data_IF_255490703664
#
_entry.id   IF_255490703664
#
_cell.length_a   1.000
_cell.length_b   1.000
_cell.length_c   1.000
_cell.angle_alpha   90.00
_cell.angle_beta   90.00
_cell.angle_gamma   90.00
#
_symmetry.space_group_name_H-M   'P 1'
#
loop_
_entity.id
_entity.type
_entity.pdbx_description
1 polymer ?
#
# COMPACT_ATOMS: atom_id res chain seq x y z
N UNK A 1 13.84 1.54 13.40
CA UNK A 1 12.40 2.83 14.12
C UNK A 1 11.58 2.42 13.36
N UNK A 2 10.26 2.00 13.90
CA UNK A 2 9.13 1.81 13.70
C UNK A 2 8.16 3.11 14.00
N UNK A 3 7.33 3.26 12.87
CA UNK A 3 6.30 4.45 12.98
C UNK A 3 6.26 4.94 14.72
N UNK A 4 5.55 3.88 15.19
CA UNK A 4 5.30 4.26 16.88
C UNK A 4 6.51 4.15 17.57
N UNK A 5 7.64 3.75 17.36
CA UNK A 5 8.51 4.09 18.51
C UNK A 5 9.63 5.61 17.73
N UNK A 6 9.00 6.02 16.61
CA UNK A 6 9.12 7.33 16.16
C UNK A 6 8.44 8.28 16.72
N UNK A 7 7.02 7.98 16.75
CA UNK A 7 5.95 9.07 17.54
C UNK A 7 6.28 8.94 19.65
N UNK A 8 7.04 8.17 19.75
CA UNK A 8 7.07 7.69 21.13
C UNK A 8 8.47 8.39 21.22
N UNK A 9 9.42 8.51 20.65
CA UNK A 9 10.58 9.37 20.35
C UNK A 9 10.28 11.15 20.61
N UNK A 10 8.83 11.16 19.79
CA UNK A 10 9.03 12.77 19.02
C UNK A 10 9.72 13.13 18.09
N UNK A 11 10.44 11.91 16.99
CA UNK A 11 10.85 12.07 16.23
C UNK A 11 9.83 12.79 15.18
N UNK A 12 8.74 12.45 15.03
CA UNK A 12 7.07 12.89 14.81
C UNK A 12 6.44 13.45 15.36
N UNK A 13 6.03 14.65 15.52
CA UNK A 13 5.77 15.78 16.52
C UNK A 13 4.29 15.94 16.92
N UNK A 14 3.89 15.18 15.64
CA UNK A 14 2.16 14.97 15.58
C UNK A 14 1.30 13.64 16.05
N UNK A 15 0.53 13.62 16.98
CA UNK A 15 0.29 11.92 17.74
C UNK A 15 -1.11 12.19 16.68
N UNK A 16 -1.52 10.85 16.25
CA UNK A 16 -2.53 10.38 15.17
C UNK A 16 -3.84 10.92 16.15
N UNK A 17 -4.83 11.84 16.03
CA UNK A 17 -6.02 12.22 16.27
C UNK A 17 -6.81 11.13 15.63
N UNK A 18 -7.10 10.08 16.64
CA UNK A 18 -8.01 9.05 16.48
C UNK A 18 -9.69 9.59 15.67
N UNK A 19 -10.04 11.16 16.16
CA UNK A 19 -11.03 11.62 15.33
C UNK A 19 -11.36 12.79 14.32
N UNK A 20 -9.62 12.67 13.64
CA UNK A 20 -9.36 13.81 12.48
C UNK A 20 -10.31 12.74 11.42
N UNK A 21 -11.05 13.79 11.10
CA UNK A 21 -11.43 13.86 9.35
C UNK A 21 -10.09 13.37 8.66
N UNK A 22 -9.63 12.68 7.78
CA UNK A 22 -8.22 12.47 7.15
C UNK A 22 -7.91 13.53 6.52
N UNK A 23 -6.82 14.35 6.68
CA UNK A 23 -6.15 15.73 6.44
C UNK A 23 -5.88 14.84 4.87
N UNK A 24 -6.36 15.88 3.95
CA UNK A 24 -5.80 15.97 1.90
C UNK A 24 -4.57 16.90 2.37
N UNK A 25 -3.48 16.10 2.23
CA UNK A 25 -1.99 16.99 1.60
C UNK A 25 -2.11 17.19 0.34
N UNK A 26 -2.38 18.76 -0.15
CA UNK A 26 -1.86 19.09 -1.39
C UNK A 26 -0.39 18.72 -1.91
N UNK A 27 0.10 18.50 -2.87
CA UNK A 27 1.49 18.28 -3.78
C UNK A 27 1.68 19.71 -3.56
N UNK A 28 1.42 21.52 -3.48
CA UNK A 28 2.03 22.73 -3.39
C UNK A 28 2.94 22.72 -2.65
N UNK A 29 3.86 23.17 -3.20
CA UNK A 29 4.91 24.09 -2.14
C UNK A 29 6.29 22.78 -2.16
N UNK A 30 6.34 21.17 -2.84
CA UNK A 30 7.37 20.70 -2.87
C UNK A 30 8.38 21.26 -3.42
N UNK A 31 9.57 21.35 -3.35
CA UNK A 31 10.79 21.83 -4.09
C UNK A 31 12.02 21.44 -3.50
N UNK A 32 12.66 20.90 -4.75
CA UNK A 32 14.04 20.53 -4.30
C UNK A 32 14.94 21.51 -3.22
N UNK A 33 16.15 21.27 -2.85
CA UNK A 33 16.94 21.80 -2.34
C UNK A 33 17.45 23.00 -2.87
N UNK A 34 17.45 23.28 -4.60
CA UNK A 34 17.67 24.29 -4.99
C UNK A 34 16.42 25.44 -5.53
N UNK A 35 15.52 24.62 -4.94
CA UNK A 35 13.92 26.23 -5.11
C UNK A 35 13.44 24.85 -6.38
N UNK A 36 13.52 23.96 -7.20
CA UNK A 36 12.65 23.69 -8.58
C UNK A 36 11.65 23.29 -7.91
N UNK A 37 10.78 23.21 -8.32
CA UNK A 37 9.31 22.66 -8.17
C UNK A 37 9.89 21.30 -8.18
N UNK A 38 9.38 20.37 -7.42
CA UNK A 38 9.68 18.74 -8.14
C UNK A 38 8.63 18.09 -8.61
N UNK A 39 8.53 18.35 -9.61
CA UNK A 39 8.10 17.38 -10.69
C UNK A 39 8.21 15.64 -10.10
N UNK A 40 6.99 15.50 -9.60
CA UNK A 40 6.88 14.18 -9.06
C UNK A 40 6.15 13.99 -10.07
N UNK A 41 6.33 12.60 -10.85
CA UNK A 41 5.66 11.94 -11.86
C UNK A 41 3.61 12.32 -11.67
N UNK A 42 3.73 13.68 -12.82
CA UNK A 42 2.72 13.93 -13.16
C UNK A 42 1.65 12.96 -14.02
N UNK A 43 1.15 11.81 -13.63
CA UNK A 43 0.49 10.66 -13.46
C UNK A 43 -0.51 11.18 -11.80
N UNK A 44 -1.13 12.08 -12.03
CA UNK A 44 -1.95 12.15 -10.65
C UNK A 44 -1.90 11.33 -9.80
N UNK A 45 -1.22 11.78 -8.42
CA UNK A 45 -1.02 10.95 -6.88
C UNK A 45 -2.86 10.88 -6.54
N UNK A 46 -3.17 9.92 -7.53
CA UNK A 46 -4.98 10.35 -6.88
C UNK A 46 -4.99 10.10 -5.70
N UNK A 47 -6.50 10.51 -5.23
CA UNK A 47 -6.76 10.14 -3.76
C UNK A 47 -6.30 9.15 -2.94
N UNK A 48 -5.12 9.16 -1.94
CA UNK A 48 -4.28 8.20 -1.23
C UNK A 48 -4.72 8.57 0.49
N UNK A 49 -5.32 6.96 0.87
CA UNK A 49 -5.69 7.27 2.01
C UNK A 49 -4.13 6.76 3.20
N UNK A 50 -4.07 6.80 4.30
CA UNK A 50 -3.08 6.07 5.08
C UNK A 50 -3.74 6.21 6.35
N UNK A 51 -4.24 5.15 7.04
CA UNK A 51 -4.64 4.79 8.58
C UNK A 51 -3.71 3.49 9.42
N UNK A 52 -3.61 4.00 10.48
CA UNK A 52 -2.63 3.42 11.64
C UNK A 52 -3.88 3.12 12.75
N UNK A 53 -3.24 1.16 13.17
CA UNK A 53 -4.11 1.00 13.98
C UNK A 53 -3.16 1.16 15.20
N UNK A 54 -3.83 0.62 16.49
CA UNK A 54 -3.00 0.70 18.00
C UNK A 54 -2.20 -0.56 18.03
N UNK A 55 -2.31 -1.34 17.24
CA UNK A 55 -1.45 -2.59 17.24
C UNK A 55 -0.02 -2.55 16.16
N UNK A 56 -0.30 -0.91 15.37
CA UNK A 56 0.65 -0.54 14.50
C UNK A 56 0.39 -1.33 12.93
N UNK A 57 -0.50 -2.19 12.68
CA UNK A 57 -1.19 -2.03 11.19
C UNK A 57 -1.35 -1.30 10.63
N UNK A 58 -0.37 -0.81 9.61
CA UNK A 58 -1.07 0.64 8.69
C UNK A 58 -1.38 -0.04 7.09
N UNK A 59 -2.36 0.78 6.56
CA UNK A 59 -2.65 0.63 5.03
C UNK A 59 -2.18 2.40 4.39
N UNK A 60 -1.62 1.96 3.37
CA UNK A 60 -1.39 3.38 2.83
C UNK A 60 -1.33 3.10 1.35
N UNK A 61 -2.00 4.27 0.64
CA UNK A 61 -1.51 3.99 -0.68
C UNK A 61 -3.01 4.55 -1.13
N UNK A 62 -2.95 4.63 -3.05
CA UNK A 62 -4.16 4.56 -3.65
C UNK A 62 -5.63 4.17 -3.10
N UNK A 63 -6.35 5.09 -3.10
CA UNK A 63 -8.08 4.69 -2.84
C UNK A 63 -8.45 3.82 -4.26
N UNK A 64 -9.66 3.17 -4.11
CA UNK A 64 -9.99 2.46 -5.03
C UNK A 64 -10.45 2.90 -6.33
N UNK A 65 -11.40 4.05 -5.38
CA UNK A 65 -11.64 5.11 -6.73
C UNK A 65 -10.49 5.74 -7.47
N UNK A 66 -9.26 6.13 -6.80
CA UNK A 66 -7.65 6.50 -7.52
C UNK A 66 -7.22 5.46 -8.66
N UNK A 67 -6.86 4.17 -8.23
CA UNK A 67 -6.82 3.19 -8.63
C UNK A 67 -7.55 2.41 -9.70
N UNK A 68 -8.67 2.81 -9.90
CA UNK A 68 -9.57 1.87 -10.97
C UNK A 68 -9.71 0.53 -11.12
N UNK A 69 -9.55 0.14 -12.02
CA UNK A 69 -9.89 -1.25 -12.32
C UNK A 69 -8.37 -1.59 -13.81
N UNK A 70 -7.61 -0.37 -13.56
CA UNK A 70 -6.20 -0.28 -14.66
C UNK A 70 -6.87 -1.34 -16.04
N UNK A 71 -7.99 -1.18 -16.19
CA UNK A 71 -8.78 -1.27 -17.85
C UNK A 71 -8.63 -2.99 -17.41
N UNK A 72 -9.46 -3.58 -16.76
CA UNK A 72 -9.91 -4.16 -16.45
C UNK A 72 -9.18 -5.53 -15.69
N UNK A 73 -8.16 -4.68 -15.37
CA UNK A 73 -6.77 -5.84 -14.77
C UNK A 73 -7.28 -6.42 -13.66
N UNK A 74 -7.58 -5.23 -12.28
CA UNK A 74 -8.76 -5.31 -11.28
C UNK A 74 -9.98 -5.33 -10.86
N UNK A 75 -10.43 -6.66 -10.26
CA UNK A 75 -11.28 -6.93 -10.08
C UNK A 75 -11.71 -6.18 -8.38
N UNK A 76 -12.36 -5.33 -8.96
CA UNK A 76 -13.30 -4.62 -7.73
C UNK A 76 -14.65 -4.80 -7.38
N UNK A 77 -15.33 -6.05 -7.85
CA UNK A 77 -16.70 -6.26 -7.49
C UNK A 77 -16.84 -7.01 -5.83
N UNK A 78 -15.70 -7.57 -5.49
CA UNK A 78 -15.95 -7.57 -4.29
C UNK A 78 -15.91 -6.51 -2.77
N UNK A 79 -15.70 -5.08 -3.20
CA UNK A 79 -16.29 -4.38 -2.69
C UNK A 79 -17.25 -4.27 -2.37
N UNK A 80 -18.34 -4.45 -2.95
CA UNK A 80 -19.70 -3.99 -2.55
C UNK A 80 -20.54 -5.56 -2.68
N UNK A 81 -19.90 -6.12 -1.80
CA UNK A 81 -20.82 -7.98 -1.60
C UNK A 81 -22.29 -7.27 -1.08
N UNK A 82 -23.08 -8.14 -1.61
CA UNK A 82 -24.81 -8.19 -1.58
C UNK A 82 -24.71 -7.79 -0.50
N UNK A 83 -25.23 -6.86 0.09
CA UNK A 83 -25.48 -6.84 1.40
C UNK A 83 -25.07 -6.67 2.79
N UNK A 84 -23.59 -6.62 3.15
CA UNK A 84 -22.78 -6.69 3.72
C UNK A 84 -21.90 -5.26 3.87
N UNK A 85 -22.04 -4.13 5.09
CA UNK A 85 -21.64 -2.92 5.23
C UNK A 85 -20.47 -3.79 6.04
N UNK A 86 -19.96 -5.50 6.12
CA UNK A 86 -19.16 -5.45 7.14
C UNK A 86 -17.43 -4.68 7.46
N UNK A 87 -17.27 -4.34 5.64
CA UNK A 87 -15.66 -3.73 5.63
C UNK A 87 -15.94 -2.05 5.97
N UNK A 88 -16.97 -1.28 6.21
CA UNK A 88 -17.31 0.38 6.35
C UNK A 88 -16.47 0.49 4.97
N UNK A 89 -17.21 1.79 4.85
CA UNK A 89 -16.55 2.86 3.54
C UNK A 89 -14.63 3.13 3.46
N UNK A 90 -14.02 2.81 4.58
CA UNK A 90 -12.65 2.95 4.93
C UNK A 90 -12.23 1.77 4.02
N UNK A 91 -12.83 0.29 4.44
CA UNK A 91 -12.30 -0.39 3.89
C UNK A 91 -12.65 -0.53 2.55
N UNK A 92 -13.62 -0.24 1.93
CA UNK A 92 -14.02 -0.12 1.01
C UNK A 92 -13.44 0.48 0.23
N UNK A 93 -12.81 1.84 0.64
CA UNK A 93 -11.77 2.62 -0.51
C UNK A 93 -10.57 2.03 -0.30
N UNK A 94 -10.42 1.25 0.56
CA UNK A 94 -9.09 0.89 0.37
C UNK A 94 -8.24 0.09 -0.46
N UNK A 95 -7.66 0.79 -0.89
CA UNK A 95 -6.81 -0.16 -2.31
C UNK A 95 -4.81 -0.25 -1.52
N UNK A 96 -4.60 0.51 -0.67
CA UNK A 96 -3.33 0.81 -0.49
C UNK A 96 -2.56 -0.64 -0.14
N UNK A 97 -1.07 -0.37 0.38
CA UNK A 97 -0.35 -1.18 1.12
C UNK A 97 -0.50 -1.47 2.40
N UNK A 98 -0.86 -2.48 2.70
CA UNK A 98 -1.04 -2.86 4.21
C UNK A 98 -0.28 -3.57 4.66
N UNK A 99 0.35 -3.00 5.57
CA UNK A 99 1.56 -3.17 6.55
C UNK A 99 0.80 -3.98 7.68
N UNK A 100 1.00 -5.30 7.78
CA UNK A 100 0.48 -6.05 9.04
C UNK A 100 2.44 -6.06 9.68
N UNK A 101 2.03 -4.98 10.66
CA UNK A 101 3.18 -5.46 12.18
C UNK A 101 3.34 -6.63 12.35
N UNK A 102 5.08 -7.35 12.61
CA UNK A 102 5.78 -6.48 12.64
C UNK A 102 6.91 -6.18 11.24
N UNK A 103 6.19 -7.17 10.37
CA UNK A 103 7.13 -7.54 9.44
C UNK A 103 6.49 -7.88 8.03
N UNK A 104 4.89 -7.92 7.89
CA UNK A 104 4.50 -8.55 6.86
C UNK A 104 3.68 -7.25 6.09
N UNK A 105 4.04 -7.60 4.64
CA UNK A 105 3.05 -6.45 3.99
C UNK A 105 2.60 -7.30 2.83
N UNK A 106 1.53 -6.87 2.47
CA UNK A 106 0.11 -7.07 1.51
C UNK A 106 0.06 -6.26 0.28
N UNK A 107 0.11 -6.66 -0.50
CA UNK A 107 0.14 -5.53 -1.88
C UNK A 107 -1.23 -6.14 -3.14
N UNK A 108 -2.28 -5.55 -2.76
CA UNK A 108 -3.50 -6.50 -3.12
C UNK A 108 -3.63 -6.58 -4.85
N UNK A 109 -3.44 -5.11 -5.30
CA UNK A 109 -3.33 -5.37 -6.91
C UNK A 109 -2.59 -6.29 -8.10
N UNK A 110 -1.28 -6.69 -7.04
CA UNK A 110 -0.30 -7.46 -7.85
C UNK A 110 -0.35 -9.13 -6.84
N UNK A 111 -1.50 -9.11 -6.12
CA UNK A 111 -1.69 -10.01 -5.53
C UNK A 111 -0.49 -10.52 -4.80
N UNK A 112 0.58 -10.11 -4.03
CA UNK A 112 1.47 -10.15 -3.59
C UNK A 112 1.44 -9.73 -2.10
N UNK A 113 2.14 -10.66 -1.32
CA UNK A 113 2.54 -10.79 0.35
C UNK A 113 4.39 -11.31 0.17
N UNK A 114 4.95 -9.46 0.69
CA UNK A 114 6.22 -9.71 1.27
C UNK A 114 6.47 -10.00 2.76
N UNK A 115 7.00 -10.91 3.34
CA UNK A 115 7.71 -10.99 4.59
C UNK A 115 8.91 -10.67 4.60
N UNK A 116 9.08 -9.49 5.65
CA UNK A 116 10.87 -9.27 5.87
C UNK A 116 10.87 -10.29 7.22
N UNK A 117 12.16 -10.77 7.11
CA UNK A 117 12.94 -11.77 8.18
C UNK A 117 13.78 -11.10 8.40
N UNK A 118 13.89 -10.84 9.65
CA UNK A 118 15.04 -10.05 10.48
C UNK A 118 16.54 -11.12 10.09
N UNK A 119 17.49 -10.99 10.24
CA UNK A 119 18.67 -11.77 10.30
C UNK A 119 19.91 -10.81 11.30
N UNK A 120 19.10 -9.31 11.53
CA UNK A 120 20.14 -8.57 12.48
C UNK A 120 19.90 -7.24 12.67
N UNK A 121 19.90 -6.66 13.59
CA UNK A 121 20.08 -5.29 13.27
C UNK A 121 20.14 -4.17 11.82
N UNK A 122 20.86 -5.02 11.26
CA UNK A 122 21.60 -4.37 10.09
C UNK A 122 21.20 -5.14 8.79
N UNK A 123 20.32 -6.63 8.65
CA UNK A 123 20.32 -7.56 7.63
C UNK A 123 19.03 -7.85 7.73
N UNK A 124 18.20 -8.17 6.75
CA UNK A 124 16.88 -8.22 6.71
C UNK A 124 16.89 -9.62 5.05
N UNK A 125 16.21 -10.65 5.15
CA UNK A 125 15.68 -11.37 4.34
C UNK A 125 14.54 -11.35 4.14
N UNK A 126 14.50 -11.09 2.58
CA UNK A 126 12.98 -10.72 2.04
C UNK A 126 12.40 -11.89 1.42
N UNK A 127 10.97 -12.23 1.75
CA UNK A 127 10.46 -13.55 1.10
C UNK A 127 9.46 -12.48 0.41
N UNK A 128 9.32 -13.22 -0.87
CA UNK A 128 7.67 -12.45 -1.95
C UNK A 128 7.08 -13.79 -2.44
N UNK A 129 5.57 -13.85 -1.99
CA UNK A 129 4.84 -14.95 -2.13
C UNK A 129 3.92 -14.18 -2.94
N UNK A 130 3.55 -14.77 -4.46
CA UNK A 130 2.71 -14.39 -5.25
C UNK A 130 1.90 -14.85 -5.40
N UNK A 131 -0.02 -14.82 -5.24
CA UNK A 131 -0.49 -15.25 -5.35
C UNK A 131 -1.57 -15.19 -7.15
N UNK A 132 -2.39 -16.45 -7.40
CA UNK A 132 -2.93 -16.50 -8.27
C UNK A 132 -4.18 -17.31 -7.57
N UNK A 133 -5.64 -16.29 -8.60
CA UNK A 133 -6.67 -17.07 -8.41
C UNK A 133 -6.93 -18.50 -8.87
N UNK A 134 -7.18 -19.52 -8.20
CA UNK A 134 -7.90 -20.76 -8.08
C UNK A 134 -8.25 -21.45 -9.15
N UNK A 135 -9.02 -20.34 -10.03
CA UNK A 135 -9.53 -20.59 -11.56
C UNK A 135 -9.16 -20.26 -12.55
N UNK A 136 -7.55 -19.17 -11.95
CA UNK A 136 -7.21 -18.59 -13.29
C UNK A 136 -6.25 -19.58 -14.32
N UNK A 137 -6.45 -19.45 -15.51
CA UNK A 137 -5.87 -20.26 -16.38
C UNK A 137 -4.37 -20.05 -16.38
N UNK A 138 -3.76 -21.11 -16.95
CA UNK A 138 -2.12 -21.33 -16.81
C UNK A 138 -1.56 -19.54 -18.09
N UNK A 139 -1.86 -19.03 -18.36
CA UNK A 139 -1.43 -17.81 -19.03
C UNK A 139 -1.87 -16.52 -18.19
N UNK A 140 -3.09 -16.82 -17.48
CA UNK A 140 -3.33 -15.52 -16.17
C UNK A 140 -2.46 -16.02 -15.27
N UNK A 141 -1.99 -17.18 -15.23
CA UNK A 141 -0.71 -17.47 -13.77
C UNK A 141 0.22 -17.08 -14.06
N UNK A 142 1.03 -17.29 -15.34
CA UNK A 142 2.13 -16.39 -16.25
C UNK A 142 2.21 -15.28 -15.88
N UNK A 143 1.15 -14.81 -16.69
CA UNK A 143 0.93 -12.90 -16.98
C UNK A 143 1.01 -12.59 -14.99
N UNK A 144 -0.24 -12.87 -13.87
CA UNK A 144 0.03 -12.87 -12.79
C UNK A 144 1.43 -12.38 -12.19
N UNK A 145 2.24 -14.11 -12.21
CA UNK A 145 3.24 -14.02 -11.83
C UNK A 145 4.47 -13.64 -12.39
N UNK A 146 4.70 -12.92 -13.36
CA UNK A 146 5.60 -12.74 -14.41
C UNK A 146 5.46 -10.95 -13.56
N UNK A 147 4.33 -10.70 -13.71
CA UNK A 147 4.37 -8.71 -13.50
C UNK A 147 4.68 -8.93 -11.74
N UNK A 148 4.18 -9.60 -10.89
CA UNK A 148 5.06 -9.46 -9.75
C UNK A 148 5.95 -9.86 -9.37
N UNK A 149 6.82 -10.75 -9.87
CA UNK A 149 8.07 -10.55 -9.69
C UNK A 149 9.24 -9.05 -10.57
N UNK A 150 8.28 -9.05 -11.69
CA UNK A 150 8.83 -7.72 -12.24
C UNK A 150 8.53 -6.47 -11.90
N UNK A 151 7.83 -6.07 -10.92
CA UNK A 151 7.55 -5.31 -10.16
C UNK A 151 8.08 -5.29 -8.97
N UNK A 152 8.00 -6.57 -7.67
CA UNK A 152 8.88 -5.95 -6.24
C UNK A 152 9.21 -6.65 -6.30
N UNK A 153 9.65 -7.76 -7.08
CA UNK A 153 10.60 -8.98 -6.66
C UNK A 153 11.81 -8.38 -6.69
N UNK A 154 12.91 -9.34 -6.29
CA UNK A 154 14.34 -9.34 -6.24
C UNK A 154 15.01 -8.51 -7.37
N UNK A 155 14.33 -8.72 -8.63
CA UNK A 155 14.96 -8.03 -9.81
C UNK A 155 13.54 -6.57 -10.24
N UNK A 156 12.44 -6.25 -9.31
CA UNK A 156 11.90 -5.26 -9.55
C UNK A 156 12.13 -3.77 -9.87
N UNK A 157 11.55 -3.29 -10.93
CA UNK A 157 11.89 -1.75 -11.29
C UNK A 157 10.92 -1.04 -10.64
N UNK A 158 10.46 -1.08 -9.23
CA UNK A 158 9.60 -0.36 -8.79
C UNK A 158 9.93 0.87 -8.54
#
# INVERSE_FOLDING_TARGET
>A
ITHLSAFRSGVIKAQPDPTARGRTVGLEGVATPDGDQMRLFDEGAGDHIVFIDHYGHAISGQTAASLGDMGGLLDNSWREPDGSDEFGEVGKASYGHTNLFPHCQIVPWILQVVLRVPRGPEETEVWWFSFVKKDASPEQRAITTRRSVLTFGPAGLA
#
